data_IF_210273353342
#
_entry.id   IF_210273353342
#
_cell.length_a   1.000
_cell.length_b   1.000
_cell.length_c   1.000
_cell.angle_alpha   90.00
_cell.angle_beta   90.00
_cell.angle_gamma   90.00
#
_symmetry.space_group_name_H-M   'P 1'
#
loop_
_entity.id
_entity.type
_entity.pdbx_description
1 polymer ?
#
# COMPACT_ATOMS: atom_id res chain seq x y z
N UNK A 1 -44.47 -1.29 -5.57
CA UNK A 1 -44.27 -1.05 -6.65
C UNK A 1 -42.47 -1.39 -7.40
N UNK A 2 -41.38 -0.41 -6.23
CA UNK A 2 -40.47 -0.98 -6.22
C UNK A 2 -39.83 -2.44 -5.91
N UNK A 3 -40.07 -2.92 -5.19
CA UNK A 3 -39.92 -3.73 -4.47
C UNK A 3 -39.87 -5.10 -5.41
N UNK A 4 -41.39 -5.31 -6.23
CA UNK A 4 -41.16 -6.22 -6.81
C UNK A 4 -40.50 -6.38 -8.06
N UNK A 5 -40.47 -5.03 -8.83
CA UNK A 5 -39.15 -4.91 -9.84
C UNK A 5 -37.86 -5.09 -9.18
N UNK A 6 -36.88 -4.61 -8.14
CA UNK A 6 -35.91 -5.06 -7.87
C UNK A 6 -35.59 -6.71 -8.07
N UNK A 7 -36.10 -7.44 -7.41
CA UNK A 7 -36.63 -8.84 -7.43
C UNK A 7 -36.52 -9.62 -8.83
N UNK A 8 -37.15 -9.15 -9.69
CA UNK A 8 -37.18 -9.31 -11.23
C UNK A 8 -35.56 -8.75 -11.85
N UNK A 9 -35.42 -7.72 -10.92
CA UNK A 9 -34.22 -7.11 -11.77
C UNK A 9 -33.04 -8.28 -11.28
N UNK A 10 -33.03 -8.54 -10.10
CA UNK A 10 -32.08 -9.08 -9.79
C UNK A 10 -31.91 -10.55 -10.48
N UNK A 11 -33.07 -11.41 -10.72
CA UNK A 11 -33.27 -12.55 -11.40
C UNK A 11 -32.74 -12.07 -13.05
N UNK A 12 -32.94 -10.87 -13.64
CA UNK A 12 -32.81 -10.49 -15.00
C UNK A 12 -31.27 -10.45 -14.82
N UNK A 13 -30.44 -9.86 -13.81
CA UNK A 13 -29.15 -9.82 -13.68
C UNK A 13 -28.06 -11.22 -13.84
N UNK A 14 -28.68 -12.02 -13.08
CA UNK A 14 -28.60 -13.84 -13.10
C UNK A 14 -28.68 -14.11 -14.43
N UNK A 15 -30.06 -14.20 -15.16
CA UNK A 15 -30.22 -14.73 -16.64
C UNK A 15 -29.64 -14.00 -17.68
N UNK A 16 -30.33 -14.49 -18.62
CA UNK A 16 -29.68 -13.74 -20.09
C UNK A 16 -30.81 -12.68 -20.09
N UNK A 17 -31.71 -12.33 -19.22
CA UNK A 17 -32.63 -11.08 -19.51
C UNK A 17 -32.19 -9.60 -19.83
N UNK A 18 -30.40 -9.48 -19.73
CA UNK A 18 -30.26 -8.03 -19.95
C UNK A 18 -29.14 -8.43 -21.76
N UNK A 19 -28.98 -9.43 -21.84
CA UNK A 19 -28.53 -9.24 -23.26
C UNK A 19 -28.53 -8.09 -24.04
N UNK A 20 -29.61 -7.55 -24.38
CA UNK A 20 -30.31 -6.74 -25.58
C UNK A 20 -29.26 -5.65 -25.15
N UNK A 21 -28.90 -4.44 -25.43
CA UNK A 21 -28.84 -3.12 -24.98
C UNK A 21 -29.92 -1.91 -24.55
N UNK A 22 -30.50 -2.28 -25.47
CA UNK A 22 -32.18 -0.98 -25.22
C UNK A 22 -32.57 -1.93 -23.79
N UNK A 23 -32.95 -2.82 -23.58
CA UNK A 23 -33.43 -3.61 -22.05
C UNK A 23 -32.31 -3.12 -20.81
N UNK A 24 -31.05 -2.85 -21.14
CA UNK A 24 -29.90 -2.44 -20.08
C UNK A 24 -30.38 -0.86 -19.88
N UNK A 25 -30.50 -0.21 -21.34
CA UNK A 25 -30.97 1.32 -21.16
C UNK A 25 -32.32 1.44 -20.08
N UNK A 26 -32.94 0.27 -20.38
CA UNK A 26 -34.48 0.53 -19.38
C UNK A 26 -34.19 0.37 -17.95
N UNK A 27 -33.50 -0.63 -17.69
CA UNK A 27 -32.77 -0.82 -16.84
C UNK A 27 -32.12 0.26 -15.65
N UNK A 28 -31.03 0.62 -16.74
CA UNK A 28 -30.10 2.08 -15.92
C UNK A 28 -30.77 3.23 -16.07
N UNK A 29 -31.86 3.49 -16.41
CA UNK A 29 -32.79 5.02 -16.23
C UNK A 29 -33.26 4.97 -15.16
N UNK A 30 -34.30 3.46 -14.75
CA UNK A 30 -35.13 3.11 -13.80
C UNK A 30 -34.39 2.68 -12.61
N UNK A 31 -33.25 1.87 -12.51
CA UNK A 31 -32.20 2.40 -11.72
C UNK A 31 -32.19 3.58 -10.90
N UNK A 32 -31.18 4.45 -11.69
CA UNK A 32 -31.50 5.46 -11.34
C UNK A 32 -32.21 6.13 -10.60
N UNK A 33 -33.54 5.98 -11.28
CA UNK A 33 -34.86 6.91 -10.59
C UNK A 33 -35.27 6.57 -9.15
N UNK A 34 -35.23 5.36 -8.61
CA UNK A 34 -35.35 4.65 -7.63
C UNK A 34 -34.03 5.14 -6.57
N UNK A 35 -32.86 5.38 -6.93
CA UNK A 35 -32.02 5.77 -6.09
C UNK A 35 -31.60 7.28 -5.82
N UNK A 36 -32.55 7.87 -6.92
CA UNK A 36 -32.46 9.58 -6.61
C UNK A 36 -34.10 9.55 -5.25
N UNK A 37 -35.24 8.61 -5.52
CA UNK A 37 -35.87 8.53 -4.70
C UNK A 37 -34.91 8.37 -3.21
N UNK A 38 -34.38 6.86 -3.20
CA UNK A 38 -33.83 6.84 -1.71
C UNK A 38 -32.94 7.13 -1.43
N UNK A 39 -31.99 8.19 -2.09
CA UNK A 39 -31.79 9.53 -1.30
C UNK A 39 -31.96 10.74 -0.85
N UNK A 40 -33.67 10.66 -1.33
CA UNK A 40 -34.36 11.59 -0.05
C UNK A 40 -35.17 11.18 1.01
N UNK A 41 -35.16 10.08 0.95
CA UNK A 41 -35.65 9.33 2.28
C UNK A 41 -34.85 9.82 3.07
N UNK A 42 -35.72 10.35 4.26
CA UNK A 42 -34.82 10.70 5.42
C UNK A 42 -34.52 9.75 6.66
N UNK A 43 -35.73 8.87 6.64
CA UNK A 43 -36.10 7.49 7.61
C UNK A 43 -35.83 6.29 7.16
N UNK A 44 -35.18 6.15 6.70
CA UNK A 44 -34.82 3.96 6.10
C UNK A 44 -35.43 3.31 6.88
N UNK A 45 -36.49 2.75 6.82
CA UNK A 45 -36.77 1.69 7.61
C UNK A 45 -36.51 0.30 7.31
N UNK A 46 -36.39 -0.46 8.33
CA UNK A 46 -35.95 -2.39 7.58
C UNK A 46 -35.67 -2.75 6.43
N UNK A 47 -37.27 -2.23 6.11
CA UNK A 47 -38.02 -3.04 4.29
C UNK A 47 -36.60 -2.33 3.42
N UNK A 48 -36.54 -0.84 3.67
CA UNK A 48 -36.33 0.07 3.23
C UNK A 48 -34.47 -0.05 2.54
N UNK A 49 -33.73 -0.94 3.75
CA UNK A 49 -32.45 -1.21 3.75
C UNK A 49 -32.31 -2.53 3.06
N UNK A 50 -33.39 -3.03 3.18
CA UNK A 50 -33.06 -4.58 2.29
C UNK A 50 -33.57 -4.09 0.73
N UNK A 51 -34.09 -3.55 0.23
CA UNK A 51 -34.40 -2.88 -1.19
C UNK A 51 -33.03 -2.45 -1.73
N UNK A 52 -32.98 -1.54 -1.12
CA UNK A 52 -31.83 -0.82 -1.56
C UNK A 52 -30.36 -1.75 -1.48
N UNK A 53 -30.47 -2.71 -0.77
CA UNK A 53 -28.46 -3.24 -0.90
C UNK A 53 -29.34 -4.23 -1.70
N UNK A 54 -30.27 -5.02 -1.94
CA UNK A 54 -30.52 -5.99 -2.95
C UNK A 54 -30.09 -5.29 -4.09
N UNK A 55 -30.65 -3.88 -4.51
CA UNK A 55 -30.28 -3.41 -5.71
C UNK A 55 -29.49 -2.71 -6.18
N UNK A 56 -28.31 -2.15 -5.34
CA UNK A 56 -26.95 -2.48 -5.33
C UNK A 56 -25.95 -3.24 -5.08
N UNK A 57 -26.72 -4.20 -4.52
CA UNK A 57 -25.97 -5.69 -5.01
C UNK A 57 -26.19 -6.07 -6.71
N UNK A 58 -26.91 -6.37 -7.23
CA UNK A 58 -27.20 -6.57 -8.10
C UNK A 58 -27.09 -5.20 -9.60
N UNK A 59 -27.08 -4.02 -9.00
CA UNK A 59 -26.37 -2.57 -10.13
C UNK A 59 -24.97 -3.36 -9.99
N UNK A 60 -24.34 -3.24 -9.16
CA UNK A 60 -22.69 -3.64 -9.23
C UNK A 60 -22.29 -4.99 -10.00
N UNK A 61 -23.44 -5.87 -10.09
CA UNK A 61 -23.16 -6.77 -11.29
C UNK A 61 -23.17 -6.35 -12.59
N UNK A 62 -24.74 -5.97 -12.64
CA UNK A 62 -24.99 -5.62 -13.92
C UNK A 62 -23.93 -4.02 -14.30
N UNK A 63 -23.25 -3.67 -13.45
CA UNK A 63 -22.41 -2.40 -14.02
C UNK A 63 -20.95 -3.05 -14.50
N UNK A 64 -20.85 -4.17 -14.34
CA UNK A 64 -19.36 -4.47 -14.99
C UNK A 64 -19.67 -5.07 -16.58
N UNK A 65 -20.35 -4.97 -17.01
CA UNK A 65 -20.77 -4.82 -18.73
C UNK A 65 -21.26 -3.39 -19.22
N UNK A 66 -20.67 -2.91 -19.69
CA UNK A 66 -20.41 -1.49 -19.71
C UNK A 66 -21.43 -0.90 -21.07
N UNK A 67 -22.16 -1.84 -21.65
CA UNK A 67 -23.30 -1.45 -22.81
C UNK A 67 -24.37 -0.86 -21.85
N UNK A 68 -24.90 0.08 -22.92
CA UNK A 68 -26.50 0.39 -22.49
C UNK A 68 -26.54 0.82 -20.68
N UNK A 69 -25.29 1.40 -20.07
CA UNK A 69 -25.51 2.14 -18.93
C UNK A 69 -25.14 3.37 -18.41
N UNK A 70 -25.03 3.98 -19.57
CA UNK A 70 -24.72 5.50 -19.53
C UNK A 70 -25.34 6.46 -18.46
N UNK A 71 -26.05 6.18 -17.68
CA UNK A 71 -27.31 6.53 -16.91
C UNK A 71 -26.30 6.30 -15.85
N UNK A 72 -26.00 4.91 -15.39
CA UNK A 72 -25.36 4.81 -14.05
C UNK A 72 -23.93 4.94 -14.52
N UNK A 73 -23.30 5.82 -15.25
CA UNK A 73 -21.92 6.03 -15.17
C UNK A 73 -21.75 7.98 -15.23
N UNK A 74 -22.85 8.39 -14.88
CA UNK A 74 -23.44 10.00 -14.80
C UNK A 74 -23.07 10.64 -13.68
N UNK A 75 -22.12 11.59 -13.21
CA UNK A 75 -22.09 12.34 -12.12
C UNK A 75 -23.57 12.61 -11.24
N UNK A 76 -24.71 11.95 -12.07
CA UNK A 76 -26.03 12.17 -11.18
C UNK A 76 -26.17 10.79 -10.09
N UNK A 77 -25.73 9.90 -10.71
CA UNK A 77 -25.72 8.34 -10.18
C UNK A 77 -24.78 8.53 -9.62
N UNK A 78 -23.28 9.01 -9.48
CA UNK A 78 -22.35 8.71 -8.59
C UNK A 78 -22.69 9.72 -7.35
N UNK A 79 -23.47 10.79 -7.78
CA UNK A 79 -24.25 11.56 -6.44
C UNK A 79 -24.82 11.17 -5.51
N UNK A 80 -25.76 10.00 -6.23
CA UNK A 80 -26.53 9.18 -5.88
C UNK A 80 -26.32 8.23 -4.89
N UNK A 81 -25.41 7.79 -5.38
CA UNK A 81 -24.72 6.52 -4.40
C UNK A 81 -23.89 7.56 -3.40
N UNK A 82 -23.32 8.16 -3.23
CA UNK A 82 -22.53 8.92 -2.21
C UNK A 82 -23.39 9.68 -1.44
N UNK A 83 -24.78 10.16 -1.47
CA UNK A 83 -25.65 10.65 -0.67
C UNK A 83 -26.11 9.21 0.14
N UNK A 84 -26.60 8.32 -0.33
CA UNK A 84 -26.49 6.82 0.21
C UNK A 84 -25.32 6.53 1.41
N UNK A 85 -24.12 6.70 0.66
CA UNK A 85 -22.81 6.63 2.00
C UNK A 85 -22.67 7.49 2.69
N UNK A 86 -23.52 8.99 2.58
CA UNK A 86 -23.10 10.13 3.71
C UNK A 86 -24.47 9.68 4.83
N UNK A 87 -25.31 9.35 4.36
CA UNK A 87 -26.58 9.17 5.62
C UNK A 87 -25.92 8.41 6.24
N UNK A 88 -26.42 8.42 7.24
CA UNK A 88 -25.96 7.30 8.85
C UNK A 88 -27.15 6.69 8.95
N UNK A 89 -28.16 7.19 8.43
CA UNK A 89 -29.81 6.13 8.63
C UNK A 89 -29.80 4.82 8.00
N UNK A 90 -29.05 4.75 6.69
CA UNK A 90 -28.90 3.86 6.14
C UNK A 90 -27.72 2.86 6.86
N UNK A 91 -28.14 1.52 6.42
CA UNK A 91 -27.14 0.32 7.27
C UNK A 91 -25.69 0.28 6.59
N UNK A 92 -25.07 0.23 7.14
CA UNK A 92 -23.35 -0.10 6.91
C UNK A 92 -23.52 -1.18 5.48
N UNK A 93 -24.37 -2.03 5.42
CA UNK A 93 -24.34 -2.79 4.36
C UNK A 93 -25.14 -2.06 2.75
N UNK A 94 -25.93 -1.12 3.17
CA UNK A 94 -26.01 -0.44 1.61
C UNK A 94 -25.09 0.71 1.82
N UNK A 95 -24.62 0.92 2.52
CA UNK A 95 -23.55 2.18 2.52
C UNK A 95 -22.09 1.28 1.93
N UNK A 96 -22.21 0.28 2.11
CA UNK A 96 -20.97 -0.65 1.87
C UNK A 96 -21.01 -0.73 -0.04
N UNK A 97 -22.40 -1.14 -0.03
CA UNK A 97 -22.52 -1.72 -1.49
C UNK A 97 -22.47 -0.56 -2.83
N UNK A 98 -23.16 0.92 -2.04
CA UNK A 98 -22.92 2.06 -2.84
C UNK A 98 -21.54 2.55 -2.88
N UNK A 99 -20.69 2.31 -1.96
CA UNK A 99 -18.83 2.58 -2.55
C UNK A 99 -19.06 1.48 -3.17
N UNK A 100 -19.38 0.17 -3.46
CA UNK A 100 -18.97 -0.75 -4.28
C UNK A 100 -19.56 -0.35 -6.26
N UNK A 101 -20.15 0.21 -6.01
CA UNK A 101 -21.19 0.78 -7.31
C UNK A 101 -20.65 1.96 -7.83
N UNK A 102 -19.78 3.04 -6.88
CA UNK A 102 -18.92 3.54 -7.31
C UNK A 102 -17.88 3.61 -7.97
N UNK A 103 -17.19 2.43 -7.22
CA UNK A 103 -16.07 2.14 -7.94
C UNK A 103 -16.53 1.45 -8.86
N UNK A 104 -17.20 0.57 -9.31
CA UNK A 104 -17.22 0.45 -10.99
C UNK A 104 -17.66 1.58 -11.82
N UNK A 105 -18.06 2.69 -10.59
CA UNK A 105 -18.50 4.20 -12.00
C UNK A 105 -17.06 4.53 -12.34
N UNK A 106 -16.38 4.70 -11.81
CA UNK A 106 -15.13 5.51 -12.12
C UNK A 106 -13.84 4.69 -12.25
N UNK A 107 -13.74 3.27 -12.24
CA UNK A 107 -12.75 2.19 -12.64
C UNK A 107 -12.77 2.75 -13.88
N UNK A 108 -11.57 2.41 -14.62
CA UNK A 108 -10.73 2.82 -16.19
C UNK A 108 -11.59 3.67 -16.86
N UNK A 109 -11.63 4.74 -16.20
CA UNK A 109 -12.74 5.83 -16.58
C UNK A 109 -11.76 7.35 -16.16
N UNK A 110 -10.37 7.52 -16.52
CA UNK A 110 -9.67 8.67 -16.38
C UNK A 110 -10.00 10.52 -16.80
N UNK A 111 -10.92 10.30 -17.75
CA UNK A 111 -11.39 11.63 -18.02
C UNK A 111 -12.10 11.88 -17.12
N UNK A 112 -13.49 10.96 -17.63
CA UNK A 112 -14.52 11.42 -16.18
C UNK A 112 -14.24 11.79 -14.69
N UNK A 113 -13.32 11.13 -14.15
CA UNK A 113 -13.15 11.05 -12.89
C UNK A 113 -11.79 12.31 -13.13
N UNK A 114 -11.36 13.01 -13.78
CA UNK A 114 -10.35 14.23 -13.91
C UNK A 114 -11.61 15.68 -13.88
N UNK A 115 -12.74 15.37 -14.60
CA UNK A 115 -13.39 16.16 -14.44
C UNK A 115 -14.84 16.25 -13.55
N UNK A 116 -14.99 15.06 -12.99
CA UNK A 116 -15.91 15.02 -11.96
C UNK A 116 -15.78 14.73 -10.56
N UNK A 117 -14.79 14.04 -10.56
CA UNK A 117 -14.44 14.15 -9.12
C UNK A 117 -13.87 15.03 -8.31
N UNK A 118 -13.37 16.02 -8.87
CA UNK A 118 -12.51 17.05 -8.38
C UNK A 118 -13.52 17.89 -8.33
N UNK A 119 -13.86 18.15 -9.47
CA UNK A 119 -14.34 19.48 -10.38
C UNK A 119 -15.57 19.86 -9.42
N UNK A 120 -16.64 18.41 -9.18
CA UNK A 120 -18.09 18.71 -8.68
C UNK A 120 -17.37 18.07 -6.66
N UNK A 121 -16.26 18.41 -6.16
CA UNK A 121 -16.30 17.99 -4.84
C UNK A 121 -16.88 16.68 -4.36
N UNK A 122 -16.65 15.92 -5.39
CA UNK A 122 -16.75 13.98 -4.76
C UNK A 122 -15.69 13.65 -3.25
N UNK A 123 -14.46 14.06 -4.13
CA UNK A 123 -13.22 13.90 -2.80
C UNK A 123 -13.24 14.02 -1.60
N UNK A 124 -13.57 15.52 -1.87
CA UNK A 124 -13.72 16.03 -0.76
C UNK A 124 -14.65 15.66 0.51
N UNK A 125 -15.80 14.79 -0.05
CA UNK A 125 -17.17 14.39 0.39
C UNK A 125 -16.78 13.21 0.99
N UNK A 126 -16.11 12.76 0.04
CA UNK A 126 -15.63 11.22 0.38
C UNK A 126 -14.82 11.15 1.37
N UNK A 127 -13.60 12.07 1.58
CA UNK A 127 -12.69 12.42 2.70
C UNK A 127 -13.59 12.63 3.63
N UNK A 128 -14.93 13.33 3.78
CA UNK A 128 -15.62 13.81 4.76
C UNK A 128 -16.05 12.41 5.41
N UNK A 129 -16.38 11.66 4.57
CA UNK A 129 -16.79 9.97 5.36
C UNK A 129 -15.74 9.39 6.24
N UNK A 130 -14.67 9.01 5.37
CA UNK A 130 -13.54 8.89 5.96
C UNK A 130 -13.67 9.23 7.48
N UNK A 131 -14.12 10.48 7.96
CA UNK A 131 -13.59 11.37 9.31
C UNK A 131 -14.35 10.45 10.59
N UNK A 132 -15.74 9.52 9.78
CA UNK A 132 -16.54 9.51 10.43
C UNK A 132 -16.25 7.68 11.26
N UNK A 133 -16.93 8.00 12.49
CA UNK A 133 -16.53 5.96 12.68
C UNK A 133 -17.51 5.01 11.87
N UNK A 134 -16.46 3.98 11.45
CA UNK A 134 -16.98 3.12 10.30
C UNK A 134 -16.64 1.55 10.89
N UNK A 135 -17.09 1.08 9.97
CA UNK A 135 -16.53 -0.62 10.57
C UNK A 135 -15.25 -0.20 9.36
N UNK A 136 -14.12 -1.05 9.53
CA UNK A 136 -12.69 -1.55 8.50
C UNK A 136 -12.92 -1.90 6.95
N UNK A 137 -14.56 -2.43 6.64
CA UNK A 137 -14.92 -2.50 5.70
C UNK A 137 -15.06 -1.37 4.48
N UNK A 138 -16.01 -0.13 5.47
CA UNK A 138 -16.19 0.93 5.19
C UNK A 138 -15.35 2.14 4.71
N UNK A 139 -14.04 1.87 5.85
CA UNK A 139 -13.17 3.00 5.56
C UNK A 139 -12.53 2.09 4.20
N UNK A 140 -12.22 1.27 3.92
CA UNK A 140 -11.20 0.40 2.71
C UNK A 140 -12.25 0.83 1.55
N UNK A 141 -13.52 0.64 1.83
CA UNK A 141 -14.25 0.90 0.23
C UNK A 141 -14.38 2.20 -0.02
N UNK A 142 -14.01 3.07 0.96
CA UNK A 142 -13.78 4.78 0.38
C UNK A 142 -12.28 4.95 0.06
N UNK A 143 -11.32 4.41 0.76
CA UNK A 143 -10.55 5.15 0.07
C UNK A 143 -9.62 3.65 -1.11
N UNK A 144 -10.33 2.71 -1.35
CA UNK A 144 -10.67 1.90 -2.51
C UNK A 144 -11.15 2.76 -3.86
N UNK A 145 -12.18 4.15 -3.34
CA UNK A 145 -12.73 4.40 -4.44
C UNK A 145 -11.77 5.61 -4.88
N UNK A 146 -10.91 6.05 -3.85
CA UNK A 146 -9.67 6.56 -4.21
C UNK A 146 -8.75 6.39 -5.20
N UNK A 147 -8.27 5.69 -3.73
CA UNK A 147 -7.20 4.46 -5.20
C UNK A 147 -7.36 4.30 -6.30
N UNK A 148 -8.24 3.93 -6.76
CA UNK A 148 -9.12 3.67 -8.18
C UNK A 148 -8.95 5.04 -8.84
N UNK A 149 -9.23 5.92 -8.55
CA UNK A 149 -9.31 7.07 -8.86
C UNK A 149 -8.03 7.62 -9.55
N UNK A 150 -7.05 6.96 -8.88
CA UNK A 150 -5.52 7.62 -9.16
C UNK A 150 -5.17 7.47 -10.24
N UNK A 151 -5.76 6.18 -11.24
CA UNK A 151 -5.48 6.13 -12.80
C UNK A 151 -5.57 7.85 -13.55
N UNK A 152 -6.71 8.34 -12.91
CA UNK A 152 -6.71 10.60 -13.40
C UNK A 152 -5.59 11.16 -12.75
N UNK A 153 -4.56 11.46 -13.51
CA UNK A 153 -2.71 11.84 -13.23
C UNK A 153 -3.43 13.77 -12.18
N UNK A 154 -4.82 13.73 -12.09
CA UNK A 154 -5.25 14.98 -11.11
C UNK A 154 -5.68 14.61 -9.95
N UNK A 155 -5.70 13.32 -9.82
CA UNK A 155 -6.28 12.75 -8.37
C UNK A 155 -5.24 12.84 -7.40
N UNK A 156 -3.92 11.81 -7.72
CA UNK A 156 -2.62 12.37 -7.00
C UNK A 156 -2.17 13.36 -6.64
N UNK A 157 -2.64 14.00 -7.78
CA UNK A 157 -1.51 15.51 -7.35
C UNK A 157 -2.82 16.58 -6.61
N UNK A 158 -3.66 16.29 -6.30
CA UNK A 158 -4.88 16.83 -5.76
C UNK A 158 -5.04 16.66 -3.86
N UNK A 159 -4.36 14.69 -3.63
CA UNK A 159 -4.95 14.41 -2.45
C UNK A 159 -3.36 14.80 -1.94
N UNK A 160 -1.84 14.66 -2.72
CA UNK A 160 -1.01 14.44 -1.98
C UNK A 160 -0.51 16.09 -1.98
N UNK A 161 -0.88 16.72 -2.13
CA UNK A 161 -0.79 18.65 -1.87
C UNK A 161 -1.92 18.82 -0.81
N UNK A 162 -2.64 17.95 -0.42
CA UNK A 162 -3.39 17.99 0.93
C UNK A 162 -3.00 17.57 1.96
N UNK A 163 -3.00 18.60 3.28
CA UNK A 163 -2.54 18.32 4.41
C UNK A 163 -3.80 17.40 5.36
N UNK A 164 -5.12 17.40 4.77
CA UNK A 164 -6.02 16.90 5.56
C UNK A 164 -6.31 15.31 5.04
N UNK A 165 -5.68 15.25 4.09
CA UNK A 165 -6.05 13.53 3.11
C UNK A 165 -4.53 13.05 4.38
N UNK A 166 -3.43 13.89 4.12
CA UNK A 166 -2.54 12.99 4.94
C UNK A 166 -2.77 12.03 6.26
N UNK A 167 -3.65 13.70 6.94
CA UNK A 167 -4.22 13.13 8.29
C UNK A 167 -4.98 12.39 8.15
N UNK A 168 -6.05 12.08 7.19
CA UNK A 168 -7.22 11.28 7.39
C UNK A 168 -6.18 9.69 7.04
N UNK A 169 -5.35 9.19 5.85
CA UNK A 169 -4.51 8.38 5.88
C UNK A 169 -3.90 8.11 7.14
N UNK A 170 -3.15 8.57 7.78
CA UNK A 170 -2.65 8.14 8.78
C UNK A 170 -3.51 7.97 10.14
N UNK A 171 -4.43 8.58 10.19
CA UNK A 171 -5.86 7.90 11.28
C UNK A 171 -6.46 6.83 10.87
N UNK A 172 -6.51 6.40 9.81
CA UNK A 172 -7.38 5.54 9.36
C UNK A 172 -6.32 4.22 9.19
N UNK A 173 -4.76 4.43 9.69
CA UNK A 173 -3.68 3.81 9.21
C UNK A 173 -3.61 3.62 10.45
N UNK A 174 -3.37 4.26 11.74
CA UNK A 174 -3.47 3.86 12.80
C UNK A 174 -4.55 3.36 13.30
N UNK A 175 -5.74 3.60 13.00
CA UNK A 175 -6.79 2.65 13.14
C UNK A 175 -7.11 1.16 13.03
N UNK A 176 -7.06 0.97 11.72
CA UNK A 176 -6.60 -0.04 10.87
C UNK A 176 -5.30 -1.33 11.66
N UNK A 177 -4.16 -0.72 11.75
CA UNK A 177 -3.15 -1.33 12.56
C UNK A 177 -3.36 -1.69 13.61
N UNK A 178 -3.87 -0.37 14.97
CA UNK A 178 -3.69 -0.47 15.96
C UNK A 178 -5.15 -1.26 17.19
N UNK A 179 -6.26 -1.21 16.14
CA UNK A 179 -7.34 -1.51 17.28
C UNK A 179 -7.96 -2.60 16.34
N UNK A 180 -8.23 -3.46 17.37
CA UNK A 180 -8.90 -4.94 17.35
C UNK A 180 -7.72 -5.72 17.54
N UNK A 181 -8.43 -7.75 17.43
CA UNK A 181 -7.55 -8.54 17.61
C UNK A 181 -6.42 -8.13 16.51
N UNK A 182 -4.76 -8.40 16.94
CA UNK A 182 -4.00 -8.67 16.21
C UNK A 182 -3.63 -9.24 15.11
N UNK A 183 -4.56 -10.56 14.73
CA UNK A 183 -4.65 -11.30 13.82
C UNK A 183 -5.59 -10.74 12.52
N UNK A 184 -6.09 -9.84 12.70
CA UNK A 184 -7.07 -9.09 11.58
C UNK A 184 -5.93 -8.42 10.81
N UNK A 185 -4.89 -8.21 11.36
CA UNK A 185 -3.67 -7.36 10.47
C UNK A 185 -3.33 -8.72 8.94
N UNK A 186 -3.31 -9.79 9.23
CA UNK A 186 -2.99 -11.01 8.29
C UNK A 186 -4.77 -11.22 7.60
N UNK A 187 -5.31 -10.80 8.65
CA UNK A 187 -6.88 -11.52 7.72
C UNK A 187 -8.05 -10.82 7.55
N UNK A 188 -9.23 -10.66 7.03
CA UNK A 188 -10.43 -10.36 6.85
C UNK A 188 -10.33 -8.37 6.20
N UNK A 189 -11.13 -7.93 6.34
CA UNK A 189 -11.04 -6.69 5.97
C UNK A 189 -9.79 -5.37 6.46
N UNK A 190 -9.24 -5.43 7.64
CA UNK A 190 -8.30 -4.73 8.22
C UNK A 190 -7.05 -4.85 7.45
N UNK A 191 -6.79 -6.18 7.09
CA UNK A 191 -6.01 -6.67 6.34
C UNK A 191 -5.67 -6.16 5.30
N UNK A 192 -7.11 -6.28 4.08
CA UNK A 192 -7.11 -5.01 2.94
C UNK A 192 -7.16 -3.74 3.23
N UNK A 193 -7.89 -3.21 3.90
CA UNK A 193 -7.84 -1.39 4.16
C UNK A 193 -6.15 -1.28 4.51
N UNK A 194 -5.43 -1.85 4.81
CA UNK A 194 -4.30 -1.53 4.96
C UNK A 194 -3.33 -2.18 4.01
N UNK A 195 -3.34 -2.54 3.30
CA UNK A 195 -2.99 -2.89 2.20
C UNK A 195 -2.87 -1.82 1.04
N UNK A 196 -4.44 -1.61 0.88
CA UNK A 196 -4.71 -0.47 -0.30
C UNK A 196 -4.57 1.02 0.15
N UNK A 197 -4.58 0.95 1.65
CA UNK A 197 -4.62 2.26 2.05
C UNK A 197 -2.69 2.53 1.86
N UNK A 198 -1.94 1.85 2.22
CA UNK A 198 -0.61 1.90 1.94
C UNK A 198 -0.26 1.64 0.13
N UNK A 199 -1.02 0.79 -0.23
CA UNK A 199 -1.10 1.40 -2.04
C UNK A 199 -1.14 2.37 -2.40
N UNK A 200 -1.92 3.20 -1.88
CA UNK A 200 -2.76 4.89 -2.04
C UNK A 200 -1.36 5.46 -1.85
N UNK A 201 -0.70 5.15 -0.55
CA UNK A 201 0.45 6.05 0.14
C UNK A 201 1.50 5.94 -1.39
N UNK A 202 2.24 4.72 -1.42
CA UNK A 202 2.75 4.23 -2.41
C UNK A 202 2.38 5.62 -3.70
N UNK A 203 1.34 5.54 -4.09
CA UNK A 203 1.13 6.39 -5.26
C UNK A 203 0.99 8.00 -5.21
N UNK A 204 0.98 8.72 -3.80
CA UNK A 204 0.64 10.07 -3.30
C UNK A 204 1.99 10.08 -3.24
N UNK A 205 3.07 9.11 -2.68
CA UNK A 205 4.36 9.67 -2.61
C UNK A 205 5.37 9.89 -3.47
N UNK A 206 5.21 8.79 -4.39
CA UNK A 206 5.25 9.13 -6.19
C UNK A 206 5.30 10.30 -6.83
N UNK A 207 4.17 10.72 -6.96
CA UNK A 207 3.61 11.86 -7.30
C UNK A 207 4.08 13.18 -6.55
N UNK A 208 4.51 13.05 -5.22
CA UNK A 208 4.83 14.03 -5.02
C UNK A 208 6.03 14.70 -5.33
N UNK A 209 7.04 13.52 -5.08
CA UNK A 209 8.71 13.73 -5.69
C UNK A 209 9.23 14.41 -4.53
N UNK A 210 9.05 14.27 -2.93
CA UNK A 210 9.41 15.00 -2.10
C UNK A 210 10.85 15.94 -2.49
N UNK A 211 11.20 16.19 -2.58
CA UNK A 211 12.10 17.14 -2.79
C UNK A 211 12.09 18.24 -2.03
N UNK A 212 13.78 18.84 -1.06
CA UNK A 212 13.47 20.10 -0.45
C UNK A 212 12.97 21.36 -0.46
N UNK A 213 12.52 21.64 -2.18
CA UNK A 213 11.84 22.55 -2.46
C UNK A 213 10.36 22.66 -1.67
N UNK A 214 9.68 21.22 -2.26
CA UNK A 214 8.51 20.70 -1.64
C UNK A 214 8.44 20.54 -0.04
N UNK A 215 9.64 20.44 0.31
CA UNK A 215 9.08 20.71 1.94
C UNK A 215 8.95 22.21 2.13
N UNK A 216 9.69 23.08 2.09
CA UNK A 216 9.55 24.42 2.69
C UNK A 216 8.06 24.80 2.05
N UNK A 217 7.32 24.15 0.26
CA UNK A 217 6.20 24.50 -0.03
C UNK A 217 5.08 24.25 0.87
N UNK A 218 5.05 22.93 1.60
CA UNK A 218 4.24 22.17 2.05
C UNK A 218 4.62 21.44 3.45
N UNK A 219 5.35 22.28 4.58
CA UNK A 219 5.72 21.84 5.70
C UNK A 219 4.70 21.04 6.33
N UNK A 220 3.69 21.35 6.51
CA UNK A 220 2.18 20.18 6.91
C UNK A 220 2.32 19.16 6.44
N UNK A 221 2.45 18.93 5.26
CA UNK A 221 3.14 17.33 4.97
C UNK A 221 3.53 16.94 4.83
N UNK A 222 4.58 17.03 4.72
CA UNK A 222 5.86 16.58 4.94
C UNK A 222 6.01 15.72 6.45
N UNK A 223 5.54 16.82 7.53
CA UNK A 223 5.28 16.64 9.32
C UNK A 223 4.49 15.23 9.13
N UNK A 224 3.22 15.06 8.28
CA UNK A 224 2.34 14.04 7.95
C UNK A 224 3.29 12.94 7.77
N UNK A 225 3.36 13.02 6.40
CA UNK A 225 4.34 12.11 5.84
C UNK A 225 5.22 11.28 6.95
N UNK A 226 6.43 12.04 7.76
CA UNK A 226 6.95 12.17 8.94
C UNK A 226 6.87 11.04 10.02
N UNK A 227 5.03 11.38 10.08
CA UNK A 227 4.26 10.82 11.44
C UNK A 227 4.79 9.09 10.92
N UNK A 228 4.09 8.95 9.50
CA UNK A 228 3.25 7.97 8.55
C UNK A 228 4.86 7.07 8.27
N UNK A 229 5.39 8.26 8.38
CA UNK A 229 7.16 6.77 8.44
C UNK A 229 6.98 6.27 9.65
N UNK A 230 7.06 6.53 11.03
CA UNK A 230 7.12 6.03 11.85
C UNK A 230 6.01 4.83 12.20
N UNK A 231 4.75 5.30 11.75
CA UNK A 231 3.80 4.11 11.66
C UNK A 231 4.25 3.24 10.45
N UNK A 232 4.86 3.26 9.77
CA UNK A 232 4.97 1.89 8.68
C UNK A 232 6.42 1.47 9.56
N UNK A 233 7.18 1.88 10.36
CA UNK A 233 8.45 1.08 10.82
C UNK A 233 7.58 0.27 11.81
N UNK A 234 6.70 0.84 12.59
CA UNK A 234 6.13 -0.42 13.60
C UNK A 234 5.05 -1.12 12.80
N UNK A 235 4.88 -1.08 11.58
CA UNK A 235 4.25 -2.03 10.47
C UNK A 235 5.57 -3.23 10.42
N UNK A 236 6.79 -2.48 10.09
CA UNK A 236 8.34 -3.89 9.62
C UNK A 236 8.40 -4.38 10.90
N UNK A 237 8.44 -3.84 12.50
CA UNK A 237 8.05 -4.26 13.36
C UNK A 237 7.54 -5.34 13.52
N UNK A 238 6.33 -5.54 13.14
CA UNK A 238 5.07 -6.23 13.73
C UNK A 238 5.49 -7.77 13.64
N UNK A 239 5.40 -7.88 14.95
CA UNK A 239 5.61 -9.99 14.92
C UNK A 239 4.36 -10.20 16.12
N UNK A 240 3.84 -11.39 16.08
CA UNK A 240 2.82 -11.66 16.95
C UNK A 240 3.17 -13.48 16.96
N UNK A 241 2.73 -14.25 17.59
CA UNK A 241 2.94 -15.46 18.49
C UNK A 241 2.37 -16.32 17.53
N UNK A 242 1.31 -15.52 16.91
CA UNK A 242 0.18 -16.76 16.15
C UNK A 242 0.46 -16.45 14.51
N UNK A 243 1.27 -15.66 14.37
CA UNK A 243 1.72 -15.10 13.33
C UNK A 243 2.80 -15.77 12.67
N UNK A 244 3.23 -16.60 11.50
CA UNK A 244 4.50 -16.36 11.35
C UNK A 244 5.18 -15.43 10.34
N UNK A 245 6.56 -15.05 10.56
CA UNK A 245 7.16 -14.12 10.14
C UNK A 245 7.37 -14.12 8.65
N UNK A 246 6.96 -15.35 7.88
CA UNK A 246 6.89 -15.62 6.64
C UNK A 246 5.68 -15.68 5.86
N UNK A 247 4.76 -15.46 7.05
CA UNK A 247 2.94 -15.17 6.51
C UNK A 247 3.22 -14.57 5.45
N UNK A 248 2.59 -15.15 4.03
CA UNK A 248 2.65 -14.65 3.00
C UNK A 248 1.57 -12.99 3.25
N UNK A 249 0.39 -13.07 3.58
CA UNK A 249 0.15 -11.57 4.12
C UNK A 249 0.74 -10.65 4.45
N UNK A 250 1.55 -11.62 5.29
CA UNK A 250 1.84 -10.35 6.59
C UNK A 250 3.55 -9.92 5.49
N UNK A 251 4.13 -10.24 4.72
CA UNK A 251 5.21 -10.39 3.86
C UNK A 251 4.71 -9.39 2.80
N UNK A 252 3.40 -9.87 2.58
CA UNK A 252 2.88 -8.26 1.36
C UNK A 252 3.10 -7.39 2.13
N UNK A 253 2.24 -7.41 3.48
CA UNK A 253 1.80 -5.48 4.19
C UNK A 253 3.48 -4.95 4.53
N UNK A 254 4.51 -5.94 4.82
CA UNK A 254 6.02 -5.35 4.95
C UNK A 254 6.57 -4.77 3.72
N UNK A 255 5.96 -5.71 2.37
CA UNK A 255 6.67 -5.30 1.39
C UNK A 255 6.31 -3.89 0.64
N UNK A 256 4.67 -3.50 0.87
CA UNK A 256 3.78 -2.60 0.80
C UNK A 256 4.60 -1.40 1.23
N UNK A 257 4.86 -1.27 2.98
CA UNK A 257 5.54 -0.26 3.04
C UNK A 257 7.16 -0.26 3.09
N UNK A 258 7.62 -0.97 2.30
CA UNK A 258 8.85 -1.09 1.57
C UNK A 258 8.93 -0.27 0.26
N UNK A 259 7.57 -1.01 -0.16
CA UNK A 259 7.27 0.44 -1.14
C UNK A 259 7.05 2.18 -1.27
N UNK A 260 6.69 2.11 -0.34
CA UNK A 260 6.48 3.66 0.09
C UNK A 260 7.83 4.12 0.63
N UNK A 261 8.78 3.36 1.07
CA UNK A 261 10.07 3.82 1.80
C UNK A 261 11.03 4.25 0.29
N UNK A 262 10.98 3.23 -0.57
CA UNK A 262 11.45 3.38 -1.71
C UNK A 262 11.89 4.83 -2.80
N UNK A 263 10.35 5.42 -2.27
CA UNK A 263 10.26 6.82 -2.85
C UNK A 263 10.42 8.04 -2.26
N UNK A 264 10.98 7.68 -1.15
CA UNK A 264 11.48 8.27 -0.16
C UNK A 264 12.92 9.28 0.22
N UNK A 265 13.06 10.26 0.33
CA UNK A 265 14.44 10.57 0.15
C UNK A 265 15.08 10.11 1.23
N UNK A 266 16.55 9.83 1.05
CA UNK A 266 17.82 8.88 2.02
C UNK A 266 17.44 9.35 2.95
N UNK A 267 17.64 10.80 2.99
CA UNK A 267 17.55 12.00 4.54
C UNK A 267 16.82 12.02 5.49
N UNK A 268 15.10 11.94 4.70
CA UNK A 268 13.85 11.16 5.69
C UNK A 268 13.97 9.77 6.10
N UNK A 269 14.48 8.99 4.75
CA UNK A 269 14.93 7.65 5.35
C UNK A 269 15.45 7.20 6.47
N UNK A 270 16.49 8.21 6.63
CA UNK A 270 17.48 8.17 7.54
C UNK A 270 16.78 8.59 8.69
N UNK A 271 16.51 9.75 8.99
CA UNK A 271 15.39 10.73 10.00
C UNK A 271 14.46 9.37 10.94
N UNK A 272 13.70 8.61 9.79
CA UNK A 272 12.69 7.78 10.24
C UNK A 272 13.68 6.49 11.45
N UNK A 273 14.44 6.23 10.65
CA UNK A 273 15.25 4.98 11.47
C UNK A 273 16.07 5.81 12.51
N UNK A 274 16.87 6.90 12.87
CA UNK A 274 17.32 7.03 13.93
C UNK A 274 16.46 8.10 14.63
N UNK A 275 15.28 8.45 14.39
CA UNK A 275 14.24 9.03 15.55
C UNK A 275 13.49 7.87 16.66
N UNK A 276 13.84 6.98 16.70
CA UNK A 276 13.78 5.94 17.43
C UNK A 276 14.93 5.89 18.55
N UNK A 277 14.17 6.24 19.67
CA UNK A 277 15.04 6.02 21.19
C UNK A 277 14.58 4.19 21.09
N UNK A 278 16.10 3.50 21.35
CA UNK A 278 15.50 2.04 21.99
C UNK A 278 15.30 2.52 23.95
N UNK A 279 14.00 2.98 24.11
CA UNK A 279 13.61 2.29 25.09
C UNK A 279 12.56 2.17 25.69
N UNK A 280 12.56 0.37 25.86
CA UNK A 280 11.99 -0.66 26.46
C UNK A 280 12.70 -0.23 27.77
N UNK A 281 12.52 -0.41 28.62
CA UNK A 281 13.20 -0.63 30.12
C UNK A 281 12.71 -1.89 30.78
N UNK A 282 11.52 -2.79 30.18
CA UNK A 282 11.13 -3.48 30.73
C UNK A 282 11.51 -5.46 30.08
N UNK A 283 12.49 -5.54 29.26
CA UNK A 283 12.82 -6.51 28.98
C UNK A 283 14.59 -6.26 28.82
N UNK A 284 15.65 -7.13 29.68
CA UNK A 284 16.75 -6.59 30.06
C UNK A 284 17.80 -6.67 29.04
N UNK A 285 17.56 -7.16 27.55
CA UNK A 285 18.46 -7.32 26.60
C UNK A 285 18.08 -6.69 25.58
N UNK A 286 18.65 -5.65 25.27
CA UNK A 286 17.99 -5.10 23.65
C UNK A 286 19.92 -5.13 22.98
N UNK A 287 19.47 -6.15 21.68
CA UNK A 287 20.43 -6.06 20.89
C UNK A 287 19.58 -4.98 19.04
N UNK A 288 18.54 -4.49 19.45
CA UNK A 288 17.41 -3.79 18.53
C UNK A 288 18.48 -2.43 17.74
N UNK A 289 19.37 -3.03 16.88
CA UNK A 289 19.86 -2.36 16.04
C UNK A 289 18.76 -1.03 15.25
N UNK A 290 19.07 -0.29 14.78
CA UNK A 290 17.97 0.94 14.13
C UNK A 290 17.78 0.55 13.24
N UNK A 291 18.60 -0.04 12.50
CA UNK A 291 17.89 -0.98 11.29
C UNK A 291 17.00 -2.54 11.13
N UNK A 292 17.43 -2.37 12.45
CA UNK A 292 16.51 -4.00 12.60
C UNK A 292 14.85 -4.71 11.88
N UNK A 293 14.13 -3.89 11.92
CA UNK A 293 12.85 -4.08 10.84
C UNK A 293 13.45 -4.09 9.43
N UNK A 294 14.23 -2.98 8.61
CA UNK A 294 14.37 -3.65 7.38
C UNK A 294 15.53 -4.35 7.23
N UNK A 295 16.55 -5.08 7.85
CA UNK A 295 17.24 -6.44 8.07
C UNK A 295 16.55 -7.76 8.02
N UNK A 296 15.89 -7.62 9.01
CA UNK A 296 14.31 -8.53 9.20
C UNK A 296 13.71 -8.96 7.96
N UNK A 297 13.35 -7.66 7.58
CA UNK A 297 12.54 -7.63 5.98
C UNK A 297 12.96 -8.42 5.55
N UNK A 298 14.35 -8.08 4.82
CA UNK A 298 15.55 -8.45 3.78
C UNK A 298 15.71 -9.67 4.34
N UNK A 299 16.03 -10.28 5.26
CA UNK A 299 15.74 -11.54 5.75
C UNK A 299 15.41 -12.61 4.83
N UNK A 300 13.91 -11.94 5.50
CA UNK A 300 12.13 -12.72 5.40
C UNK A 300 12.55 -12.49 3.82
N UNK A 301 12.79 -11.77 3.12
CA UNK A 301 12.77 -11.42 1.70
C UNK A 301 13.55 -12.47 0.77
N UNK A 302 14.60 -12.66 1.57
CA UNK A 302 15.89 -13.66 1.15
C UNK A 302 15.05 -14.99 1.48
N UNK A 303 14.64 -15.38 2.30
CA UNK A 303 13.75 -16.94 2.11
C UNK A 303 12.77 -16.90 1.53
N UNK A 304 11.85 -16.22 1.57
CA UNK A 304 10.30 -16.42 0.18
C UNK A 304 11.05 -16.57 -1.30
N UNK A 305 11.63 -15.29 -1.45
CA UNK A 305 11.98 -15.26 -2.81
C UNK A 305 12.93 -16.34 -3.33
N UNK A 306 14.17 -16.26 -2.57
CA UNK A 306 15.64 -17.32 -3.02
C UNK A 306 15.51 -18.68 -2.56
N UNK A 307 15.08 -18.85 -1.24
CA UNK A 307 15.46 -20.32 -0.85
C UNK A 307 13.75 -21.15 -0.94
N UNK A 308 13.00 -20.25 -0.37
CA UNK A 308 11.19 -21.13 -0.69
C UNK A 308 10.87 -21.08 -2.53
N UNK A 309 11.63 -19.71 -2.73
CA UNK A 309 10.87 -19.49 -4.14
C UNK A 309 9.31 -19.51 -4.28
N UNK A 310 8.85 -18.88 -3.09
CA UNK A 310 7.28 -18.82 -2.96
C UNK A 310 6.62 -17.15 -3.31
N UNK A 311 7.76 -16.41 -4.07
CA UNK A 311 7.84 -15.15 -4.77
C UNK A 311 8.73 -14.77 -5.79
N UNK A 312 8.36 -14.08 -6.51
CA UNK A 312 8.77 -13.34 -7.76
C UNK A 312 10.22 -12.65 -7.02
N UNK A 313 11.51 -12.82 -7.67
CA UNK A 313 12.14 -12.39 -7.58
C UNK A 313 12.21 -10.57 -7.46
N UNK A 314 11.57 -9.85 -8.62
CA UNK A 314 11.13 -8.33 -8.44
C UNK A 314 10.78 -8.00 -7.27
N UNK A 315 10.04 -8.66 -6.69
CA UNK A 315 9.69 -8.41 -5.48
C UNK A 315 10.68 -8.17 -4.04
N UNK A 316 12.25 -8.32 -4.23
CA UNK A 316 12.89 -8.14 -3.62
C UNK A 316 13.53 -6.63 -3.85
N UNK A 317 13.09 -5.93 -5.09
CA UNK A 317 13.81 -4.78 -5.33
C UNK A 317 13.35 -3.44 -4.38
N UNK A 318 12.17 -3.39 -3.84
CA UNK A 318 12.06 -2.10 -3.33
C UNK A 318 12.97 -2.21 -1.60
N UNK A 319 12.96 -3.41 -0.97
CA UNK A 319 14.00 -3.74 0.01
C UNK A 319 15.53 -3.33 -0.65
N UNK A 320 15.96 -3.90 -1.64
CA UNK A 320 17.03 -3.46 -1.90
C UNK A 320 17.62 -2.12 -1.59
N UNK A 321 16.06 -1.42 -2.71
CA UNK A 321 16.29 0.18 -3.40
C UNK A 321 16.34 0.89 -1.88
N UNK A 322 15.72 -0.04 -0.93
CA UNK A 322 15.73 1.26 0.54
C UNK A 322 17.23 0.83 1.66
N UNK A 323 17.45 -0.35 0.98
CA UNK A 323 18.80 -0.70 2.05
C UNK A 323 19.88 0.42 1.12
N UNK A 324 19.82 0.06 -0.42
CA UNK A 324 21.19 1.10 -1.08
C UNK A 324 20.75 2.42 -0.42
N UNK A 325 19.45 3.31 -0.11
CA UNK A 325 19.36 4.82 0.04
C UNK A 325 19.55 4.87 0.75
N UNK A 326 19.38 4.06 2.12
CA UNK A 326 19.94 4.16 3.39
C UNK A 326 21.48 4.54 3.66
N UNK A 327 22.17 3.34 2.94
CA UNK A 327 23.55 2.92 2.89
C UNK A 327 24.38 4.33 2.60
N UNK A 328 23.31 4.96 1.38
CA UNK A 328 23.84 6.09 -0.13
C UNK A 328 23.62 7.44 1.03
N UNK A 329 23.13 7.66 2.16
CA UNK A 329 23.17 8.57 2.73
C UNK A 329 24.48 9.38 3.46
N UNK A 330 25.40 8.11 3.43
CA UNK A 330 26.87 8.08 4.04
C UNK A 330 26.44 8.26 5.94
N UNK A 331 25.69 8.40 6.91
CA UNK A 331 26.23 7.90 8.10
C UNK A 331 26.42 6.96 8.21
N UNK A 332 27.37 7.24 9.08
CA UNK A 332 28.78 6.37 10.04
C UNK A 332 27.70 5.26 10.93
N UNK A 333 26.55 5.22 11.28
CA UNK A 333 25.72 4.96 12.17
C UNK A 333 25.32 3.33 11.66
N UNK A 334 24.31 4.45 10.49
CA UNK A 334 23.66 3.72 9.19
C UNK A 334 24.68 2.67 8.94
N UNK A 335 26.10 2.48 8.23
CA UNK A 335 26.86 2.02 7.24
C UNK A 335 27.77 0.84 8.52
N UNK A 336 27.73 1.49 9.84
CA UNK A 336 28.13 0.51 10.78
C UNK A 336 26.99 -0.49 11.29
N UNK A 337 25.98 -0.14 11.16
CA UNK A 337 25.00 -0.90 11.23
C UNK A 337 24.85 -2.32 10.58
N UNK A 338 24.42 -1.65 8.87
CA UNK A 338 24.22 -2.37 7.78
C UNK A 338 25.73 -3.33 7.76
N UNK A 339 26.90 -2.66 8.03
CA UNK A 339 28.13 -3.69 7.67
C UNK A 339 28.73 -4.93 9.15
N UNK A 340 28.07 -4.54 10.55
CA UNK A 340 27.81 -5.26 11.02
C UNK A 340 26.53 -6.42 10.78
N UNK A 341 25.58 -6.16 10.61
CA UNK A 341 24.42 -6.87 9.83
C UNK A 341 24.80 -7.82 8.86
N UNK A 342 25.02 -7.27 7.85
CA UNK A 342 25.18 -7.79 6.36
C UNK A 342 26.77 -8.92 5.95
N UNK A 343 27.52 -8.05 6.04
CA UNK A 343 29.14 -8.47 5.74
C UNK A 343 29.51 -9.90 7.10
N UNK A 344 30.15 -10.59 6.97
CA UNK A 344 30.89 -11.88 7.77
C UNK A 344 31.55 -10.73 7.82
N UNK A 345 32.58 -11.40 8.88
CA UNK A 345 33.96 -10.94 9.45
C UNK A 345 35.23 -11.68 8.22
N UNK A 346 36.03 -10.85 8.16
CA UNK A 346 37.01 -10.82 6.96
C UNK A 346 38.40 -11.86 7.22
N UNK A 347 38.52 -12.41 8.56
CA UNK A 347 39.61 -12.96 9.34
C UNK A 347 39.39 -14.19 8.65
N UNK A 348 40.82 -14.64 8.00
CA UNK A 348 40.94 -16.04 7.05
C UNK A 348 40.79 -16.67 8.34
N UNK A 349 40.76 -18.08 8.01
CA UNK A 349 40.86 -19.39 8.82
C UNK A 349 40.11 -19.50 9.98
N UNK A 350 39.05 -18.51 9.92
CA UNK A 350 38.28 -19.02 11.66
C UNK A 350 36.84 -19.08 11.03
N UNK A 351 36.44 -20.52 10.93
CA UNK A 351 34.98 -21.33 11.07
C UNK A 351 34.17 -20.09 11.44
N UNK A 352 32.51 -19.51 11.37
CA UNK A 352 31.84 -18.82 11.81
C UNK A 352 31.22 -19.50 13.38
N UNK A 353 32.26 -18.77 14.58
CA UNK A 353 32.52 -19.43 15.96
C UNK A 353 31.17 -19.67 16.50
N UNK A 354 30.12 -18.17 16.52
CA UNK A 354 28.96 -18.20 17.08
C UNK A 354 27.55 -18.53 16.01
N UNK A 355 26.87 -18.93 16.19
CA UNK A 355 25.12 -18.58 15.50
C UNK A 355 25.28 -17.77 14.51
N UNK A 356 25.23 -16.38 15.28
CA UNK A 356 24.84 -15.20 14.86
C UNK A 356 25.80 -15.19 13.35
N UNK A 357 27.42 -15.67 13.58
CA UNK A 357 28.18 -15.38 12.24
C UNK A 357 27.63 -16.04 11.52
N UNK A 358 27.71 -17.49 11.34
CA UNK A 358 26.66 -18.54 10.61
C UNK A 358 25.50 -18.00 10.04
N UNK A 359 24.32 -17.56 10.68
CA UNK A 359 22.78 -16.61 10.18
C UNK A 359 23.48 -15.36 9.32
N UNK A 360 24.38 -14.74 9.78
CA UNK A 360 25.17 -13.55 8.72
C UNK A 360 25.69 -13.98 7.49
N UNK A 361 26.73 -15.31 7.52
CA UNK A 361 27.10 -15.70 6.03
C UNK A 361 26.33 -16.42 5.71
N UNK A 362 25.43 -17.04 5.76
CA UNK A 362 24.00 -17.64 5.18
C UNK A 362 23.44 -16.53 4.49
N UNK A 363 23.10 -15.93 5.09
CA UNK A 363 21.92 -14.59 4.35
C UNK A 363 22.47 -13.59 2.91
N UNK A 364 24.07 -13.58 3.61
CA UNK A 364 25.46 -12.71 2.89
C UNK A 364 25.25 -13.68 1.04
N UNK A 365 25.39 -14.99 1.97
CA UNK A 365 25.77 -15.94 0.46
C UNK A 365 24.52 -16.00 -0.20
N UNK A 366 22.92 -15.58 -0.32
CA UNK A 366 22.02 -15.20 -0.91
C UNK A 366 21.70 -14.28 -1.01
N UNK A 367 22.53 -13.18 -0.85
CA UNK A 367 22.31 -12.31 -1.35
C UNK A 367 23.16 -11.90 -2.52
N UNK A 368 24.29 -12.63 -2.53
CA UNK A 368 25.74 -12.65 -3.58
C UNK A 368 25.17 -13.33 -4.67
N UNK A 369 24.32 -14.35 -4.43
CA UNK A 369 23.59 -14.24 -6.01
C UNK A 369 22.85 -13.51 -6.81
N UNK A 370 22.15 -12.39 -6.23
CA UNK A 370 22.14 -11.49 -7.14
C UNK A 370 22.89 -10.75 -8.02
N UNK A 371 23.95 -10.42 -7.46
CA UNK A 371 25.47 -10.46 -8.24
C UNK A 371 25.61 -10.75 -9.91
N UNK A 372 25.01 -11.85 -10.05
CA UNK A 372 24.96 -12.48 -11.17
C UNK A 372 23.13 -13.51 -12.26
N UNK A 373 22.41 -12.21 -11.44
CA UNK A 373 20.80 -12.99 -11.76
C UNK A 373 20.67 -11.58 -13.10
N UNK A 374 19.38 -12.27 -13.81
CA UNK A 374 18.90 -11.75 -14.92
C UNK A 374 18.46 -10.44 -15.05
N UNK A 375 17.83 -10.00 -13.62
CA UNK A 375 16.90 -8.83 -13.35
C UNK A 375 18.28 -7.80 -13.14
N UNK A 376 18.37 -6.60 -13.99
CA UNK A 376 19.17 -5.61 -14.27
C UNK A 376 19.52 -4.66 -12.64
N UNK A 377 18.33 -4.49 -12.89
CA UNK A 377 17.74 -3.45 -11.16
C UNK A 377 18.16 -4.29 -10.05
N UNK A 378 17.88 -5.56 -9.76
CA UNK A 378 17.96 -6.03 -8.86
C UNK A 378 19.68 -6.74 -8.26
N UNK A 379 20.02 -6.83 -9.88
CA UNK A 379 21.68 -6.87 -9.81
C UNK A 379 22.42 -5.74 -9.37
N UNK A 380 21.78 -4.41 -10.04
CA UNK A 380 22.53 -3.18 -9.84
C UNK A 380 22.63 -2.89 -8.49
N UNK A 381 21.33 -2.72 -7.70
CA UNK A 381 21.25 -1.97 -6.04
C UNK A 381 21.75 -3.35 -5.66
N UNK A 382 21.43 -4.28 -5.72
CA UNK A 382 22.97 -5.46 -4.88
C UNK A 382 24.13 -5.08 -4.96
N UNK A 383 24.49 -4.84 -6.06
CA UNK A 383 26.03 -4.59 -5.92
C UNK A 383 26.25 -3.31 -5.57
N UNK A 384 25.69 -2.36 -6.06
CA UNK A 384 26.03 -1.03 -5.55
C UNK A 384 25.84 -0.46 -4.08
N UNK A 385 25.09 -1.44 -3.21
CA UNK A 385 24.64 -1.47 -1.84
C UNK A 385 25.69 -2.08 -1.40
N UNK A 386 25.97 -3.47 -1.43
CA UNK A 386 27.60 -3.66 -1.48
C UNK A 386 28.86 -3.04 -1.16
N UNK A 387 29.01 -2.58 -2.57
CA UNK A 387 30.60 -1.62 -2.47
C UNK A 387 30.12 -0.52 -1.41
N UNK A 388 28.97 0.27 -1.17
CA UNK A 388 28.81 1.12 -0.08
C UNK A 388 29.38 0.79 1.18
N UNK A 389 29.07 -0.45 1.39
CA UNK A 389 29.20 -1.38 2.65
C UNK A 389 30.45 -1.33 2.69
N UNK A 390 31.25 -1.55 1.91
CA UNK A 390 32.67 -2.27 1.60
C UNK A 390 33.55 -0.49 1.30
N UNK A 391 33.15 0.41 1.78
CA UNK A 391 33.36 1.97 1.78
C UNK A 391 33.80 2.15 0.50
N UNK A 392 33.68 1.99 -0.63
CA UNK A 392 33.75 1.74 -2.19
C UNK A 392 35.30 1.29 -2.15
N UNK A 393 35.58 0.58 -1.44
CA UNK A 393 37.03 0.00 -1.62
C UNK A 393 36.91 -1.54 -2.42
N UNK A 394 37.47 -1.16 -3.60
CA UNK A 394 37.47 -2.38 -4.85
C UNK A 394 38.04 -3.65 -4.19
N UNK A 395 39.14 -3.34 -3.39
CA UNK A 395 39.70 -4.51 -2.68
C UNK A 395 38.84 -5.65 -2.10
N UNK A 396 38.45 -4.40 -1.14
CA UNK A 396 37.50 -5.56 -0.26
C UNK A 396 36.04 -5.44 -0.43
N UNK A 397 35.34 -5.37 -1.73
CA UNK A 397 34.65 -5.40 -2.36
C UNK A 397 34.31 -6.54 -3.15
N UNK A 398 35.51 -6.59 -3.56
CA UNK A 398 36.25 -8.37 -4.39
C UNK A 398 36.28 -9.40 -3.79
N UNK A 399 36.91 -9.23 -2.50
CA UNK A 399 37.36 -9.97 -1.51
C UNK A 399 36.20 -10.76 -0.64
N UNK A 400 35.31 -10.17 -0.27
CA UNK A 400 33.83 -10.19 0.08
C UNK A 400 33.11 -11.29 -1.21
N UNK A 401 33.04 -10.84 -2.45
CA UNK A 401 32.18 -10.77 -3.47
C UNK A 401 32.75 -11.76 -4.66
N UNK A 402 33.91 -11.90 -4.67
CA UNK A 402 34.92 -12.42 -5.29
C UNK A 402 34.76 -11.94 -6.85
N UNK A 403 35.75 -12.08 -7.54
CA UNK A 403 36.09 -11.06 -8.57
C UNK A 403 35.54 -11.34 -9.76
N UNK A 404 34.68 -12.34 -10.15
CA UNK A 404 33.67 -12.65 -11.19
C UNK A 404 32.58 -12.07 -10.81
N UNK A 405 32.35 -11.77 -9.63
CA UNK A 405 30.74 -10.95 -9.20
C UNK A 405 31.14 -9.62 -9.19
N UNK A 406 32.37 -9.26 -8.75
CA UNK A 406 32.70 -7.63 -8.68
C UNK A 406 32.92 -6.96 -10.00
N UNK A 407 33.55 -7.87 -11.18
CA UNK A 407 34.28 -7.19 -12.18
C UNK A 407 33.14 -6.34 -13.15
N UNK A 408 31.96 -6.67 -12.98
CA UNK A 408 30.81 -5.79 -13.53
C UNK A 408 30.90 -4.44 -13.28
N UNK A 409 30.50 -4.25 -11.81
CA UNK A 409 30.43 -2.83 -11.10
C UNK A 409 31.97 -1.95 -11.22
N UNK A 410 32.91 -3.03 -10.47
CA UNK A 410 34.06 -1.98 -10.93
C UNK A 410 34.22 -1.17 -12.40
N UNK A 411 34.03 -2.26 -13.49
CA UNK A 411 34.27 -1.38 -14.63
C UNK A 411 33.45 -0.48 -14.85
N UNK A 412 32.17 -0.68 -14.37
CA UNK A 412 31.40 0.76 -14.65
C UNK A 412 31.87 1.61 -13.68
N UNK A 413 32.11 1.93 -12.97
CA UNK A 413 32.92 2.72 -11.99
C UNK A 413 34.53 2.72 -12.14
N UNK A 414 35.07 2.71 -13.13
CA UNK A 414 36.43 2.54 -13.38
C UNK A 414 37.37 2.37 -12.59
N UNK A 415 37.30 1.14 -11.97
CA UNK A 415 38.03 0.81 -11.02
C UNK A 415 38.39 -0.66 -10.83
N UNK A 416 38.47 -0.87 -12.74
CA UNK A 416 38.86 -2.40 -12.96
C UNK A 416 40.16 -2.40 -13.87
#
# INVERSE_FOLDING_TARGET
MVWLWTEEFAQAVLGTGLEVEQAREQAARKIRGILTEAAAVETPNGAHNDAIYRLLDSCRVFMRDRRGIDQLLSAEALDSFLVLVEDQNWSSRVREEALKCMINSVYSRPEFVSETLIAKGFVTRLLGVSRRGGTASLHWLVWKVLLVSCEAPKVPRYLSTSLETWQLIYATLLYGFKHGNQTGIVDGDRATLLLDLIKLVTVLVNDMQLTADQEKLLPGVFNAVHQLGGLLLEILRFTHSEISPLNVKLIELKNKAMEVFMFLPGSLLAAFVQQEPCTDEEAGEIDGSMLSPVIDHLHAMLLVVRIENTRPLKEMLPTLIVCHNLAKTGSPDILTCFKKAILPATNGDLVPVTAIDRTKAFFFKKLKFFLTCLDTDVRRYTSEWLFLLCDENAKEYTHHTGVGNAIGLLRMKGLA
#
